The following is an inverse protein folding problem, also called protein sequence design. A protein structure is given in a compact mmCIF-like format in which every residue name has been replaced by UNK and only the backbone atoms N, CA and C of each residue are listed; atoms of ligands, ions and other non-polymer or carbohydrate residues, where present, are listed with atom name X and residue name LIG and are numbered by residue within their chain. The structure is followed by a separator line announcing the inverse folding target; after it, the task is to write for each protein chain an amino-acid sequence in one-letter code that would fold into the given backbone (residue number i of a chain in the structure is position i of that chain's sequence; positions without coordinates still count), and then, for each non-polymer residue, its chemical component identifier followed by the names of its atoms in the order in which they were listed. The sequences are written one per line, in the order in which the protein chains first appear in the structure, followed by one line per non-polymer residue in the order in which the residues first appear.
data_IF_558934185525
#
_entry.id   IF_558934185525
#
_cell.length_a   1.000
_cell.length_b   1.000
_cell.length_c   1.000
_cell.angle_alpha   90.00
_cell.angle_beta   90.00
_cell.angle_gamma   90.00
#
_symmetry.space_group_name_H-M   'P 1'
#
loop_
_entity.id
_entity.type
_entity.pdbx_description
1 polymer ?
#
# COMPACT_ATOMS: atom_id res chain seq x y z
N UNK A 1 -6.60 52.62 35.76
CA UNK A 1 -8.09 52.79 35.97
C UNK A 1 -8.78 52.60 34.66
N UNK A 2 -8.18 52.24 33.48
CA UNK A 2 -9.13 52.32 32.51
C UNK A 2 -7.79 51.24 31.56
N UNK A 3 -6.83 52.01 31.41
CA UNK A 3 -5.67 51.63 30.54
C UNK A 3 -5.21 49.94 30.86
N UNK A 4 -5.22 50.02 32.20
CA UNK A 4 -4.94 48.83 33.10
C UNK A 4 -5.95 47.27 32.34
N UNK A 5 -7.13 47.75 32.87
CA UNK A 5 -8.46 46.66 32.53
C UNK A 5 -8.29 46.31 30.69
N UNK A 6 -8.32 47.40 29.94
CA UNK A 6 -8.05 46.86 28.66
C UNK A 6 -6.69 45.93 27.97
N UNK A 7 -5.60 46.73 28.80
CA UNK A 7 -4.25 46.21 28.76
C UNK A 7 -4.16 44.26 29.46
N UNK A 8 -5.36 44.16 30.58
CA UNK A 8 -5.86 42.79 30.89
C UNK A 8 -6.52 41.88 30.19
N UNK A 9 -7.77 42.55 29.61
CA UNK A 9 -8.54 42.11 28.48
C UNK A 9 -7.19 41.39 27.12
N UNK A 10 -6.47 42.71 26.44
CA UNK A 10 -5.80 42.63 25.63
C UNK A 10 -5.38 41.31 25.53
N UNK A 11 -3.80 41.10 27.11
CA UNK A 11 -3.61 39.83 27.04
C UNK A 11 -4.09 38.70 27.16
N UNK A 12 -5.09 38.97 28.03
CA UNK A 12 -6.15 37.89 28.03
C UNK A 12 -6.97 37.02 27.21
N UNK A 13 -6.89 37.88 25.96
CA UNK A 13 -7.36 37.36 24.66
C UNK A 13 -6.08 36.86 24.03
N UNK A 14 -4.87 38.03 24.00
CA UNK A 14 -3.68 37.01 23.42
C UNK A 14 -3.65 35.74 24.14
N UNK A 15 -3.08 35.20 24.91
CA UNK A 15 -2.68 34.34 25.91
C UNK A 15 -4.24 33.29 25.37
N UNK A 16 -5.28 33.31 25.66
CA UNK A 16 -6.42 32.04 25.48
C UNK A 16 -6.24 31.56 23.68
N UNK A 17 -6.36 32.77 23.18
CA UNK A 17 -6.11 32.38 21.56
C UNK A 17 -4.65 32.01 21.10
N UNK A 18 -3.75 31.57 21.94
CA UNK A 18 -2.24 31.02 21.70
C UNK A 18 -2.66 29.45 22.34
N UNK A 19 -3.15 29.47 23.14
CA UNK A 19 -3.65 28.06 23.82
C UNK A 19 -4.27 27.80 22.96
N UNK A 20 -5.80 27.74 22.47
CA UNK A 20 -6.82 27.29 21.87
C UNK A 20 -6.48 27.48 19.93
N UNK A 21 -5.18 27.80 19.91
CA UNK A 21 -5.14 28.03 18.18
C UNK A 21 -3.79 26.70 18.22
N UNK A 22 -2.75 26.38 19.64
CA UNK A 22 -2.15 25.66 19.44
C UNK A 22 -3.21 24.06 19.34
N UNK A 23 -4.02 24.35 20.58
CA UNK A 23 -4.61 23.17 20.85
C UNK A 23 -5.55 22.37 19.67
N UNK A 24 -6.17 23.61 18.73
CA UNK A 24 -6.46 22.87 17.65
C UNK A 24 -5.65 22.60 15.98
N UNK A 25 -4.66 23.49 16.38
CA UNK A 25 -3.36 23.27 15.51
C UNK A 25 -2.95 21.66 15.51
N UNK A 26 -3.07 20.97 16.62
CA UNK A 26 -2.66 19.94 17.34
C UNK A 26 -3.78 19.02 17.32
N UNK A 27 -4.92 18.89 17.48
CA UNK A 27 -6.29 18.72 17.12
C UNK A 27 -6.41 18.13 15.68
N UNK A 28 -5.85 19.45 14.66
CA UNK A 28 -6.06 19.44 13.29
C UNK A 28 -5.14 18.22 12.50
N UNK A 29 -3.82 18.46 13.32
CA UNK A 29 -2.35 17.68 13.17
C UNK A 29 -3.35 16.14 12.78
N UNK A 30 -3.36 15.93 13.79
CA UNK A 30 -4.06 14.64 14.80
C UNK A 30 -4.81 13.98 14.21
N UNK A 31 -5.72 14.96 13.17
CA UNK A 31 -7.30 14.20 12.84
C UNK A 31 -6.35 14.00 11.18
N UNK A 32 -5.47 14.78 10.72
CA UNK A 32 -4.80 15.05 9.36
C UNK A 32 -4.11 13.70 9.23
N UNK A 33 -3.24 13.49 10.17
CA UNK A 33 -2.49 12.16 10.03
C UNK A 33 -3.35 11.01 11.04
N UNK A 34 -4.85 11.08 11.56
CA UNK A 34 -5.88 9.90 11.25
C UNK A 34 -6.58 9.92 9.95
N UNK A 35 -6.68 10.65 9.56
CA UNK A 35 -7.77 10.85 7.99
C UNK A 35 -6.35 10.06 6.65
N UNK A 36 -4.86 10.29 6.78
CA UNK A 36 -4.47 10.08 5.57
C UNK A 36 -3.85 8.62 5.35
N UNK A 37 -4.08 7.81 6.28
CA UNK A 37 -3.94 6.35 6.26
C UNK A 37 -4.52 5.71 6.05
N UNK A 38 -6.08 5.89 5.57
CA UNK A 38 -7.43 5.56 5.25
C UNK A 38 -7.14 4.18 4.24
N UNK A 39 -6.30 4.54 3.21
CA UNK A 39 -6.17 3.72 1.88
C UNK A 39 -5.15 2.56 2.53
N UNK A 40 -4.58 3.40 2.98
CA UNK A 40 -3.01 1.67 3.69
C UNK A 40 -4.08 0.96 4.52
N UNK A 41 -5.17 1.62 5.48
CA UNK A 41 -5.67 0.66 6.07
C UNK A 41 -6.71 -0.32 5.41
N UNK A 42 -7.28 0.52 4.99
CA UNK A 42 -8.32 -0.25 3.52
C UNK A 42 -7.44 -1.93 3.29
N UNK A 43 -6.30 -1.30 1.92
CA UNK A 43 -5.45 -2.87 1.68
C UNK A 43 -4.87 -3.48 2.99
N UNK A 44 -4.65 -3.21 4.31
CA UNK A 44 -4.60 -3.95 5.47
C UNK A 44 -5.87 -5.05 5.63
N UNK A 45 -6.73 -4.01 5.91
CA UNK A 45 -8.52 -4.67 5.90
C UNK A 45 -8.79 -5.72 4.96
N UNK A 46 -8.03 -5.67 3.95
CA UNK A 46 -8.64 -6.66 2.72
C UNK A 46 -7.50 -7.64 3.07
N UNK A 47 -5.79 -7.42 3.42
CA UNK A 47 -4.88 -8.41 3.34
C UNK A 47 -5.68 -9.67 4.77
N UNK A 48 -6.33 -8.46 5.72
CA UNK A 48 -6.72 -9.71 6.75
C UNK A 48 -7.61 -10.69 6.43
N UNK A 49 -8.67 -9.99 5.65
CA UNK A 49 -9.85 -10.45 5.30
C UNK A 49 -9.43 -11.52 4.24
N UNK A 50 -8.85 -11.65 3.37
CA UNK A 50 -8.71 -12.45 2.57
C UNK A 50 -7.19 -13.87 2.97
N UNK A 51 -6.46 -13.72 4.28
CA UNK A 51 -6.01 -14.25 5.40
C UNK A 51 -6.91 -15.03 6.33
N UNK A 52 -8.24 -14.50 6.64
CA UNK A 52 -9.24 -14.95 6.97
C UNK A 52 -8.70 -14.77 9.17
N UNK A 53 -7.90 -13.62 9.10
CA UNK A 53 -7.27 -13.78 10.22
C UNK A 53 -8.60 -12.68 11.10
N UNK A 54 -9.20 -13.16 12.02
CA UNK A 54 -10.19 -12.46 13.01
C UNK A 54 -9.62 -11.42 13.97
N UNK A 55 -8.05 -12.00 14.77
CA UNK A 55 -7.36 -11.52 15.48
C UNK A 55 -7.17 -10.26 15.10
N UNK A 56 -7.12 -8.93 16.25
CA UNK A 56 -6.97 -7.72 16.10
C UNK A 56 -5.35 -7.67 16.68
N UNK A 57 -4.91 -6.59 15.80
CA UNK A 57 -3.16 -5.79 16.46
C UNK A 57 -4.30 -4.94 17.66
N UNK A 58 -3.20 -5.00 18.54
CA UNK A 58 -3.02 -4.58 19.77
C UNK A 58 -3.24 -2.76 18.91
N UNK A 59 -3.88 -2.15 19.45
CA UNK A 59 -4.54 -0.50 18.66
C UNK A 59 -3.34 0.20 18.43
N UNK A 60 -1.83 0.58 19.17
CA UNK A 60 -0.92 1.07 19.17
C UNK A 60 0.10 -0.02 18.11
N UNK A 61 0.27 -1.21 18.13
CA UNK A 61 0.21 -2.25 16.82
C UNK A 61 0.19 -1.67 15.64
N UNK A 62 -1.25 -1.55 15.62
CA UNK A 62 -2.01 -1.05 14.50
C UNK A 62 -1.97 -0.16 13.71
N UNK A 63 -1.71 1.04 14.87
CA UNK A 63 -1.55 2.48 14.11
C UNK A 63 0.17 2.31 14.01
N UNK A 64 1.20 1.95 14.23
CA UNK A 64 2.34 2.25 14.13
C UNK A 64 2.49 1.20 12.63
N UNK A 65 1.78 -0.02 12.57
CA UNK A 65 2.07 -0.58 10.89
C UNK A 65 1.29 0.12 10.37
N UNK A 66 0.42 0.35 9.78
CA UNK A 66 -0.50 1.63 9.28
C UNK A 66 0.31 2.74 8.76
N UNK A 67 1.11 3.46 9.92
CA UNK A 67 2.15 4.64 9.76
C UNK A 67 3.18 4.25 8.50
N UNK A 68 3.76 3.24 9.04
CA UNK A 68 5.09 2.77 8.74
C UNK A 68 4.48 1.70 6.85
N UNK A 69 3.58 1.14 6.73
CA UNK A 69 3.20 1.02 5.55
C UNK A 69 2.88 2.50 4.72
N UNK A 70 2.37 3.56 4.98
CA UNK A 70 1.61 4.64 4.44
C UNK A 70 3.08 5.48 4.04
N UNK A 71 4.25 4.97 5.11
CA UNK A 71 5.47 6.10 4.97
C UNK A 71 6.28 5.16 3.80
N UNK A 72 5.68 4.00 3.89
CA UNK A 72 6.72 3.14 3.07
C UNK A 72 5.87 2.85 1.18
N UNK A 73 4.96 3.18 1.33
CA UNK A 73 4.48 3.84 0.27
C UNK A 73 5.14 4.94 -0.59
N UNK A 74 5.07 5.90 0.20
CA UNK A 74 5.23 7.13 -0.12
C UNK A 74 7.23 7.10 -0.59
N UNK A 75 7.93 6.43 0.27
CA UNK A 75 9.68 5.84 -0.16
C UNK A 75 9.48 5.54 -1.60
N UNK A 76 8.60 4.39 -1.74
CA UNK A 76 8.48 3.27 -3.02
C UNK A 76 8.59 4.53 -4.22
N UNK A 77 7.17 5.15 -4.15
CA UNK A 77 7.09 6.13 -5.03
C UNK A 77 7.83 7.36 -5.70
N UNK A 78 8.58 7.79 -3.99
CA UNK A 78 9.11 8.51 -4.32
C UNK A 78 10.61 8.23 -4.52
N UNK A 79 11.17 6.93 -4.84
CA UNK A 79 12.41 5.84 -5.30
C UNK A 79 11.81 6.23 -6.90
N UNK A 80 10.81 5.73 -7.63
CA UNK A 80 10.37 5.45 -9.02
C UNK A 80 9.90 6.80 -9.26
N UNK A 81 10.02 7.95 -8.51
CA UNK A 81 9.74 8.93 -9.31
C UNK A 81 11.44 9.74 -10.02
N UNK A 82 12.20 9.68 -8.46
CA UNK A 82 13.77 9.64 -8.65
C UNK A 82 14.27 8.86 -10.13
N UNK A 83 13.85 7.40 -10.11
CA UNK A 83 14.24 6.22 -11.45
C UNK A 83 13.79 7.05 -12.49
N UNK A 84 12.66 7.67 -12.82
CA UNK A 84 11.85 8.16 -13.88
C UNK A 84 13.05 9.34 -14.05
N UNK A 85 12.96 10.22 -13.45
CA UNK A 85 13.56 11.65 -13.45
C UNK A 85 15.11 11.60 -13.41
N UNK A 86 16.11 10.59 -13.19
CA UNK A 86 17.74 10.80 -12.85
C UNK A 86 17.70 9.96 -13.40
N UNK A 87 17.28 8.55 -13.71
CA UNK A 87 18.23 7.33 -14.58
C UNK A 87 18.66 8.14 -15.87
N UNK A 88 17.46 8.65 -16.90
CA UNK A 88 18.08 8.98 -17.76
C UNK A 88 19.13 9.70 -17.93
N UNK A 89 18.95 11.17 -17.58
CA UNK A 89 20.36 11.86 -16.82
C UNK A 89 21.63 11.16 -16.60
N UNK A 90 21.98 10.12 -15.68
CA UNK A 90 22.73 9.60 -15.74
C UNK A 90 23.54 8.95 -16.75
N UNK A 91 22.75 8.21 -17.39
CA UNK A 91 22.53 7.27 -18.37
C UNK A 91 23.48 8.11 -19.72
N UNK A 92 22.77 9.56 -20.15
CA UNK A 92 23.38 10.22 -21.08
C UNK A 92 24.68 10.70 -20.39
N UNK A 93 25.05 11.23 -19.61
CA UNK A 93 26.42 10.91 -19.44
C UNK A 93 27.58 10.69 -19.15
N UNK A 94 26.88 9.29 -19.34
CA UNK A 94 28.03 7.93 -19.78
C UNK A 94 28.30 7.62 -21.24
N UNK A 95 27.55 8.69 -22.02
CA UNK A 95 28.14 8.73 -23.10
C UNK A 95 27.52 7.68 -23.96
N UNK A 96 26.37 6.53 -24.20
CA UNK A 96 26.13 6.47 -24.87
C UNK A 96 24.83 6.20 -26.29
N UNK A 97 25.72 7.23 -26.89
CA UNK A 97 24.45 8.33 -27.82
C UNK A 97 23.42 7.83 -28.83
N UNK A 98 23.95 6.65 -29.15
CA UNK A 98 22.87 5.92 -29.86
C UNK A 98 22.02 4.87 -29.77
N UNK A 99 22.20 4.10 -28.78
CA UNK A 99 21.08 3.19 -28.07
C UNK A 99 20.65 3.44 -26.84
N UNK A 100 20.61 4.86 -26.05
CA UNK A 100 20.42 5.17 -24.54
C UNK A 100 18.84 5.24 -24.81
N UNK A 101 18.28 5.66 -25.95
CA UNK A 101 16.49 5.93 -25.24
C UNK A 101 15.81 4.16 -25.63
N UNK A 102 16.48 2.72 -25.99
CA UNK A 102 16.00 1.94 -25.51
C UNK A 102 16.63 1.27 -24.05
N UNK A 103 18.01 1.84 -24.01
CA UNK A 103 18.34 1.30 -22.92
C UNK A 103 18.22 1.34 -21.36
N UNK A 104 17.62 2.96 -21.86
CA UNK A 104 16.83 3.22 -20.53
C UNK A 104 15.26 2.93 -20.40
N UNK A 105 14.16 2.89 -21.47
CA UNK A 105 13.33 1.92 -21.52
C UNK A 105 13.69 0.51 -20.74
N UNK A 106 14.87 -0.28 -21.53
CA UNK A 106 14.76 -1.40 -21.07
C UNK A 106 15.21 -1.67 -19.68
N UNK A 107 15.63 -0.92 -19.02
CA UNK A 107 15.99 -0.94 -17.87
C UNK A 107 14.83 -0.28 -16.46
N UNK A 108 14.85 0.90 -16.90
CA UNK A 108 13.23 1.59 -16.45
C UNK A 108 12.29 0.42 -15.75
N UNK A 109 11.48 0.32 -16.57
CA UNK A 109 10.50 -0.70 -16.69
C UNK A 109 10.54 -1.62 -16.06
N UNK A 110 11.60 -2.99 -16.39
CA UNK A 110 11.57 -3.85 -15.34
C UNK A 110 12.26 -3.37 -13.45
N UNK A 111 12.81 -2.41 -13.62
CA UNK A 111 13.38 -2.22 -12.23
C UNK A 111 12.01 -1.57 -11.16
N UNK A 112 11.28 -0.96 -11.77
CA UNK A 112 10.07 -0.27 -11.48
C UNK A 112 8.87 -1.93 -10.94
N UNK A 113 8.85 -2.97 -12.23
CA UNK A 113 8.07 -3.26 -11.84
C UNK A 113 8.82 -4.51 -10.53
N UNK A 114 9.88 -4.57 -10.48
CA UNK A 114 11.07 -5.08 -9.57
C UNK A 114 10.28 -4.24 -8.37
N UNK A 115 11.04 -3.26 -7.90
CA UNK A 115 10.26 -2.52 -7.00
C UNK A 115 8.88 -2.60 -6.20
N UNK A 116 7.93 -2.71 -7.25
CA UNK A 116 6.62 -2.58 -6.86
C UNK A 116 6.52 -4.30 -6.60
N UNK A 117 7.09 -5.16 -7.06
CA UNK A 117 6.85 -6.50 -7.05
C UNK A 117 7.24 -6.88 -5.42
N UNK A 118 8.66 -5.85 -4.94
CA UNK A 118 9.16 -5.96 -3.91
C UNK A 118 8.37 -5.68 -2.51
N UNK A 119 7.33 -4.59 -2.96
CA UNK A 119 6.46 -3.31 -2.10
C UNK A 119 5.23 -4.37 -1.70
N UNK A 120 4.68 -5.16 -2.59
CA UNK A 120 3.83 -5.97 -2.76
C UNK A 120 4.19 -7.66 -1.70
N UNK A 121 5.04 -8.00 -1.93
CA UNK A 121 6.23 -8.96 -1.26
C UNK A 121 5.66 -8.34 0.21
N UNK A 122 6.61 -7.57 0.46
CA UNK A 122 6.53 -6.67 1.62
C UNK A 122 4.82 -6.82 2.65
N UNK A 123 4.04 -6.11 1.51
CA UNK A 123 2.87 -5.54 1.71
C UNK A 123 2.02 -7.45 2.73
N UNK A 124 2.16 -8.48 1.35
CA UNK A 124 1.68 -9.53 1.61
C UNK A 124 2.16 -10.60 2.79
N UNK A 125 3.74 -10.31 3.16
CA UNK A 125 4.16 -10.71 4.21
C UNK A 125 3.59 -9.73 5.72
N UNK A 126 3.76 -8.80 5.90
CA UNK A 126 3.77 -7.94 6.92
C UNK A 126 2.49 -7.20 7.41
N UNK A 127 1.66 -7.43 6.11
CA UNK A 127 0.30 -6.72 6.44
C UNK A 127 -1.14 -7.62 7.01
N UNK A 128 -0.69 -8.86 6.78
CA UNK A 128 -1.66 -9.43 7.58
C UNK A 128 -1.44 -9.66 8.98
N UNK A 129 -2.16 -9.68 10.07
CA UNK A 129 -1.73 -10.13 11.41
C UNK A 129 -2.01 -11.47 12.16
N UNK A 130 -0.45 -12.23 11.67
CA UNK A 130 -0.43 -13.55 12.08
C UNK A 130 1.44 -13.88 11.81
N UNK A 131 1.51 -15.18 12.41
CA UNK A 131 2.83 -15.34 11.91
C UNK A 131 3.87 -15.14 10.74
N UNK A 132 4.67 -14.17 10.35
CA UNK A 132 4.57 -13.65 8.68
C UNK A 132 5.36 -15.33 7.59
N UNK A 133 4.49 -15.32 6.46
CA UNK A 133 5.02 -17.05 5.90
C UNK A 133 6.47 -16.60 5.29
N UNK A 134 6.66 -17.45 5.11
CA UNK A 134 8.16 -17.41 4.53
C UNK A 134 8.08 -16.91 3.04
N UNK A 135 9.42 -16.40 2.58
CA UNK A 135 9.60 -15.70 1.22
C UNK A 135 9.06 -16.84 -0.22
N UNK A 136 9.00 -17.64 -0.50
CA UNK A 136 8.66 -18.41 -1.15
C UNK A 136 7.41 -18.80 -1.33
N UNK A 137 6.44 -18.98 -0.32
CA UNK A 137 5.40 -18.64 -0.32
C UNK A 137 4.19 -17.26 -0.51
N UNK A 138 4.95 -15.91 -0.61
CA UNK A 138 4.26 -15.09 -0.83
C UNK A 138 4.51 -14.74 -2.58
N UNK A 139 5.75 -15.00 -2.79
CA UNK A 139 6.52 -14.39 -4.20
C UNK A 139 5.62 -14.79 -5.51
N UNK A 140 4.66 -16.03 -5.58
CA UNK A 140 3.84 -16.30 -6.75
C UNK A 140 3.10 -15.19 -6.62
N UNK A 141 2.29 -15.05 -5.64
CA UNK A 141 1.20 -14.34 -6.10
C UNK A 141 1.84 -12.41 -5.81
N UNK A 142 2.59 -11.84 -5.70
CA UNK A 142 3.27 -10.91 -5.76
C UNK A 142 3.66 -10.74 -7.34
N UNK A 143 4.34 -11.73 -7.73
CA UNK A 143 4.47 -11.94 -9.14
C UNK A 143 3.03 -11.77 -10.13
N UNK A 144 2.59 -12.75 -9.92
CA UNK A 144 1.31 -12.73 -10.55
C UNK A 144 0.68 -10.85 -10.44
N UNK A 145 0.53 -10.96 -8.91
CA UNK A 145 0.03 -9.42 -8.96
C UNK A 145 0.81 -8.35 -10.07
N UNK A 146 1.48 -8.10 -9.89
CA UNK A 146 2.84 -6.82 -10.60
C UNK A 146 2.56 -7.47 -12.15
N UNK A 147 2.56 -8.66 -12.91
CA UNK A 147 1.95 -9.05 -13.92
C UNK A 147 0.50 -8.48 -14.23
N UNK A 148 -0.88 -8.31 -13.61
CA UNK A 148 -1.83 -8.14 -14.47
C UNK A 148 -1.67 -6.75 -13.53
N UNK A 149 -1.00 -6.25 -12.62
CA UNK A 149 -0.93 -4.61 -12.44
C UNK A 149 -0.42 -3.71 -13.90
N UNK A 150 0.98 -4.38 -13.99
CA UNK A 150 1.49 -3.82 -15.51
C UNK A 150 0.66 -3.87 -17.27
N UNK A 151 -0.29 -5.52 -17.50
CA UNK A 151 -1.58 -5.74 -18.20
C UNK A 151 -2.46 -4.45 -17.88
N UNK A 152 -3.18 -4.50 -16.58
CA UNK A 152 -3.73 -3.48 -16.13
C UNK A 152 -3.77 -1.80 -16.81
N UNK A 153 -1.99 -1.53 -16.34
CA UNK A 153 -1.82 -0.38 -16.55
C UNK A 153 -1.92 0.15 -17.95
N UNK A 154 -1.41 -1.03 -18.86
CA UNK A 154 -1.47 -0.85 -20.61
C UNK A 154 -2.51 -0.88 -20.97
N UNK A 155 -3.77 -1.61 -20.42
CA UNK A 155 -5.05 -1.67 -20.90
C UNK A 155 -5.98 -0.46 -20.63
N UNK A 156 -5.63 0.22 -19.31
CA UNK A 156 -6.17 1.46 -18.43
C UNK A 156 -5.63 2.69 -19.47
N UNK A 157 -4.50 2.75 -19.68
CA UNK A 157 -3.79 3.81 -20.60
C UNK A 157 -4.60 3.58 -22.07
N UNK A 158 -4.56 2.64 -22.32
CA UNK A 158 -5.31 2.40 -24.11
C UNK A 158 -7.05 3.03 -23.82
N UNK A 159 -7.75 2.69 -22.70
CA UNK A 159 -8.96 2.99 -22.29
C UNK A 159 -8.97 4.80 -22.23
N UNK A 160 -7.78 5.14 -21.17
CA UNK A 160 -7.96 6.69 -21.05
C UNK A 160 -8.15 7.42 -22.19
N UNK A 161 -7.16 7.05 -23.39
CA UNK A 161 -6.42 7.69 -24.79
C UNK A 161 -7.89 7.99 -25.30
N UNK A 162 -8.56 6.69 -25.34
CA UNK A 162 -9.82 6.55 -25.82
C UNK A 162 -11.07 7.71 -25.45
N UNK A 163 -11.15 7.77 -23.88
CA UNK A 163 -11.73 8.63 -23.13
C UNK A 163 -11.32 10.47 -23.01
N UNK A 164 -10.19 10.44 -23.70
CA UNK A 164 -10.06 11.96 -23.51
C UNK A 164 -10.93 12.60 -24.30
N UNK A 165 -11.65 12.11 -25.97
CA UNK A 165 -12.26 12.85 -26.08
C UNK A 165 -13.61 13.13 -25.50
N UNK A 166 -14.41 12.55 -24.66
CA UNK A 166 -15.63 12.92 -23.92
C UNK A 166 -14.97 13.67 -22.56
N UNK A 167 -14.00 14.22 -22.17
CA UNK A 167 -13.50 15.11 -21.45
C UNK A 167 -14.01 16.43 -20.86
N UNK A 168 -14.10 16.66 -22.71
CA UNK A 168 -14.79 18.32 -22.61
C UNK A 168 -16.37 18.45 -22.09
N UNK A 169 -17.10 17.32 -22.31
CA UNK A 169 -18.36 17.73 -21.53
C UNK A 169 -18.53 17.38 -19.71
N UNK A 170 -17.54 16.92 -19.25
CA UNK A 170 -17.45 16.36 -17.91
C UNK A 170 -16.27 17.07 -16.89
N UNK A 171 -15.03 17.69 -17.63
CA UNK A 171 -14.10 18.50 -17.04
C UNK A 171 -13.13 17.58 -15.93
N UNK A 172 -13.25 18.04 -15.06
CA UNK A 172 -12.99 17.41 -13.85
C UNK A 172 -13.37 16.04 -13.20
N UNK A 173 -14.79 16.25 -12.93
CA UNK A 173 -15.60 15.01 -12.93
C UNK A 173 -15.24 13.82 -13.84
N UNK A 174 -14.61 13.76 -14.97
CA UNK A 174 -14.46 12.73 -15.23
C UNK A 174 -13.24 12.58 -14.94
N UNK A 175 -11.75 12.93 -14.84
CA UNK A 175 -10.95 12.66 -13.83
C UNK A 175 -10.92 11.89 -12.92
N UNK A 176 -11.35 12.59 -11.83
CA UNK A 176 -11.80 11.98 -10.75
C UNK A 176 -12.70 10.14 -10.92
N UNK A 177 -13.41 10.13 -11.76
CA UNK A 177 -14.09 8.57 -12.27
C UNK A 177 -13.07 8.16 -12.52
N UNK A 178 -12.21 8.51 -13.30
CA UNK A 178 -10.93 7.78 -14.42
C UNK A 178 -9.91 7.35 -12.89
N UNK A 179 -9.68 8.14 -12.13
CA UNK A 179 -8.90 7.81 -10.61
C UNK A 179 -9.33 6.85 -10.15
N UNK A 180 -10.26 7.27 -9.64
CA UNK A 180 -11.10 5.85 -8.58
C UNK A 180 -11.11 4.57 -9.39
N UNK A 181 -11.63 4.70 -10.80
CA UNK A 181 -11.54 3.36 -11.40
C UNK A 181 -9.70 2.90 -11.69
N UNK A 182 -9.06 3.59 -11.45
CA UNK A 182 -7.80 3.24 -11.42
C UNK A 182 -7.55 2.55 -10.12
N UNK A 183 -7.74 3.27 -9.20
CA UNK A 183 -7.31 2.69 -7.83
C UNK A 183 -8.55 1.69 -7.49
N UNK A 184 -9.35 1.53 -7.91
CA UNK A 184 -10.09 0.34 -7.95
C UNK A 184 -10.04 -1.24 -8.21
N UNK A 185 -8.89 -1.29 -9.80
CA UNK A 185 -8.47 -2.29 -10.40
C UNK A 185 -7.34 -2.62 -9.97
N UNK A 186 -6.84 -1.34 -9.56
CA UNK A 186 -5.11 -1.65 -8.43
C UNK A 186 -5.79 -2.68 -7.21
N UNK A 187 -6.33 -1.94 -6.09
CA UNK A 187 -6.73 -2.47 -5.34
C UNK A 187 -7.76 -4.26 -5.59
N UNK A 188 -7.96 -4.65 -6.52
CA UNK A 188 -8.37 -6.01 -6.71
C UNK A 188 -7.55 -6.64 -7.21
N UNK A 189 -6.54 -6.20 -8.23
CA UNK A 189 -5.70 -6.95 -8.33
C UNK A 189 -4.56 -7.57 -6.96
N UNK A 190 -4.41 -6.66 -6.49
CA UNK A 190 -3.03 -6.89 -5.02
C UNK A 190 -4.02 -7.25 -4.49
N UNK A 191 -5.57 -7.46 -3.79
CA UNK A 191 -6.22 -8.44 -3.45
C UNK A 191 -6.41 -9.83 -4.05
N UNK A 192 -6.20 -9.86 -5.04
CA UNK A 192 -5.96 -11.09 -5.91
C UNK A 192 -4.85 -11.86 -5.93
N UNK A 193 -3.78 -11.48 -5.77
CA UNK A 193 -2.03 -11.86 -5.34
C UNK A 193 -2.07 -12.62 -4.32
N UNK A 194 -2.94 -11.45 -3.39
CA UNK A 194 -2.94 -11.82 -1.83
C UNK A 194 -3.88 -13.10 -1.47
N UNK A 195 -5.18 -13.37 -2.19
CA UNK A 195 -5.87 -14.97 -2.53
C UNK A 195 -4.82 -15.87 -3.21
N UNK A 196 -4.36 -15.49 -4.18
CA UNK A 196 -3.15 -16.81 -4.78
C UNK A 196 -2.56 -17.24 -3.34
N UNK A 197 -1.58 -16.74 -2.80
CA UNK A 197 -0.93 -16.53 -2.06
C UNK A 197 -1.61 -17.50 -0.54
N UNK A 198 -2.63 -17.33 -0.63
CA UNK A 198 -3.36 -17.74 0.97
C UNK A 198 -3.94 -18.84 0.71
N UNK A 199 -4.54 -18.76 -0.89
CA UNK A 199 -4.76 -20.51 -1.10
C UNK A 199 -3.61 -21.02 -1.24
N UNK A 200 -2.24 -21.12 -2.22
CA UNK A 200 -1.47 -21.52 -2.09
C UNK A 200 -0.77 -22.66 -0.61
N UNK A 201 -0.88 -21.26 0.39
CA UNK A 201 -0.88 -21.88 1.84
C UNK A 201 -1.57 -22.50 2.42
N UNK A 202 -2.99 -22.35 1.90
CA UNK A 202 -4.33 -23.57 2.67
C UNK A 202 -3.82 -25.01 2.10
N UNK A 203 -3.45 -24.76 0.71
CA UNK A 203 -3.35 -26.19 0.31
C UNK A 203 -2.25 -27.32 0.45
N UNK A 204 -1.21 -26.79 1.88
CA UNK A 204 -0.22 -27.34 2.22
C UNK A 204 -0.25 -27.84 3.49
N UNK A 205 0.34 -29.08 3.72
CA UNK A 205 0.63 -29.52 4.81
C UNK A 205 1.69 -28.98 5.71
N UNK A 206 2.52 -28.63 4.38
CA UNK A 206 4.35 -28.03 5.10
C UNK A 206 3.80 -26.56 5.63
N UNK A 207 5.14 -26.49 7.02
CA UNK A 207 4.75 -25.11 7.52
C UNK A 207 5.33 -24.07 6.56
N UNK A 208 4.15 -23.01 6.29
CA UNK A 208 4.94 -22.08 5.59
C UNK A 208 4.78 -20.91 6.17
N UNK A 209 5.18 -20.88 7.69
CA UNK A 209 5.65 -19.68 8.64
C UNK A 209 6.75 -19.70 8.96
N UNK A 210 7.38 -18.80 9.29
CA UNK A 210 9.04 -18.44 10.19
C UNK A 210 9.00 -18.71 11.27
N UNK A 211 10.16 -19.29 11.84
CA UNK A 211 10.31 -20.37 12.83
C UNK A 211 10.69 -21.63 13.17
N UNK A 212 10.26 -22.60 14.44
CA UNK A 212 10.86 -23.89 14.45
C UNK A 212 9.25 -23.86 13.75
N UNK A 213 9.09 -25.24 13.16
CA UNK A 213 8.29 -26.03 12.78
C UNK A 213 7.03 -26.41 13.36
N UNK A 214 5.89 -26.22 13.39
CA UNK A 214 5.00 -26.08 14.08
C UNK A 214 3.89 -27.22 13.07
N UNK A 215 3.42 -27.93 14.16
CA UNK A 215 1.78 -28.52 13.41
C UNK A 215 1.04 -27.68 13.12
N UNK A 216 -0.15 -28.23 12.66
CA UNK A 216 -1.40 -27.84 11.93
C UNK A 216 -1.97 -27.08 13.51
N UNK A 217 -2.68 -26.19 13.33
CA UNK A 217 -3.49 -25.27 14.59
C UNK A 217 -2.67 -24.66 14.94
N UNK A 218 -1.08 -24.56 15.42
CA UNK A 218 -0.58 -23.97 16.17
C UNK A 218 0.91 -22.72 15.10
N UNK A 219 0.77 -23.10 13.87
CA UNK A 219 1.54 -22.05 13.20
C UNK A 219 1.00 -19.97 13.38
N UNK A 220 -0.09 -19.98 14.20
CA UNK A 220 -0.30 -18.83 14.20
C UNK A 220 -1.22 -17.69 12.97
N UNK A 221 -0.96 -18.58 12.17
CA UNK A 221 -1.89 -18.36 11.12
C UNK A 221 -3.28 -19.22 10.75
N UNK A 222 -4.42 -18.81 10.42
CA UNK A 222 -5.77 -18.89 9.98
C UNK A 222 -5.88 -20.08 9.08
N UNK A 223 -5.05 -19.62 7.53
CA UNK A 223 -5.30 -19.66 6.54
C UNK A 223 -4.32 -21.53 6.82
N UNK A 224 -2.61 -21.53 7.52
CA UNK A 224 -2.40 -22.28 7.27
C UNK A 224 -2.67 -23.41 8.41
N UNK A 225 -3.25 -22.96 9.03
CA UNK A 225 -3.59 -24.07 10.06
C UNK A 225 -5.37 -24.57 10.05
N UNK A 226 -6.04 -23.79 8.81
CA UNK A 226 -7.02 -24.47 8.54
C UNK A 226 -6.84 -25.29 6.99
N UNK A 227 -6.11 -26.36 7.22
CA UNK A 227 -6.02 -27.80 6.45
C UNK A 227 -7.99 -28.21 6.02
N UNK A 228 -7.81 -28.60 4.91
CA UNK A 228 -9.51 -28.71 4.38
C UNK A 228 -9.88 -29.88 5.24
N UNK A 229 -9.95 -29.69 6.57
CA UNK A 229 -11.06 -30.33 7.33
C UNK A 229 -11.52 -31.61 6.74
N UNK A 230 -12.12 -31.80 5.64
CA UNK A 230 -12.98 -32.36 4.69
C UNK A 230 -11.96 -33.68 3.91
N UNK A 231 -10.65 -33.05 4.47
CA UNK A 231 -9.72 -34.87 3.96
C UNK A 231 -9.44 -35.67 5.13
N UNK A 232 -9.77 -35.14 6.36
CA UNK A 232 -9.50 -36.00 7.26
C UNK A 232 -11.11 -36.87 7.49
N UNK A 233 -12.26 -35.86 7.02
CA UNK A 233 -13.51 -36.79 7.27
C UNK A 233 -13.94 -37.76 6.50
N UNK A 234 -12.83 -38.11 5.22
CA UNK A 234 -13.17 -39.00 4.32
C UNK A 234 -12.07 -39.89 4.14
N UNK A 235 -10.84 -39.81 5.68
CA UNK A 235 -10.25 -41.01 5.75
C UNK A 235 -10.56 -41.91 6.82
#
# INVERSE_FOLDING_TARGET
SSRDIILLQVSGITQQSQKVLSASAIGTLLLTAWSSGKGCQALITACNITYHQRNKRQFFMALVVRFLFSLGAIVVALVALLIIGILPIVLNLVGLTELIDLMIQLITWPLLAIIFNCALAFLYRYAPHRTPAKWRWITPGSILATLLWIIASIGFSYYVSQFASYNETYGSLGGVVIMLMWLYISAYIIIFGAAINASAEQQTLVDSTIGPEKEVGERGATVADRLTRQQNEHS
#
